data_IF_410708065244
#
_entry.id   IF_410708065244
#
_cell.length_a   1.000
_cell.length_b   1.000
_cell.length_c   1.000
_cell.angle_alpha   90.00
_cell.angle_beta   90.00
_cell.angle_gamma   90.00
#
_symmetry.space_group_name_H-M   'P 1'
#
loop_
_entity.id
_entity.type
_entity.pdbx_description
1 polymer ?
#
# COMPACT_ATOMS: atom_id res chain seq x y z
N UNK A 1 -46.80 -27.13 -47.58
CA UNK A 1 -45.73 -25.85 -47.51
C UNK A 1 -45.71 -24.84 -46.49
N UNK A 2 -46.44 -24.66 -45.83
CA UNK A 2 -46.88 -23.04 -45.40
C UNK A 2 -45.97 -23.17 -43.89
N UNK A 3 -45.92 -24.52 -43.65
CA UNK A 3 -44.70 -24.47 -42.16
C UNK A 3 -42.98 -24.67 -42.12
N UNK A 4 -42.68 -25.06 -42.98
CA UNK A 4 -41.34 -24.92 -43.59
C UNK A 4 -40.81 -23.86 -43.67
N UNK A 5 -41.47 -22.83 -44.07
CA UNK A 5 -40.57 -20.78 -43.88
C UNK A 5 -41.03 -20.68 -42.98
N UNK A 6 -41.24 -20.79 -42.20
CA UNK A 6 -41.22 -20.38 -40.48
C UNK A 6 -39.93 -20.69 -39.46
N UNK A 7 -39.92 -22.06 -39.95
CA UNK A 7 -38.89 -23.01 -39.49
C UNK A 7 -37.58 -22.35 -40.06
N UNK A 8 -37.51 -22.31 -41.11
CA UNK A 8 -36.13 -21.67 -41.54
C UNK A 8 -35.79 -20.03 -41.39
N UNK A 9 -36.91 -19.70 -41.19
CA UNK A 9 -36.44 -17.75 -40.76
C UNK A 9 -35.97 -17.71 -39.26
N UNK A 10 -36.83 -19.03 -38.42
CA UNK A 10 -36.24 -18.55 -36.70
C UNK A 10 -34.88 -19.26 -36.88
N UNK A 11 -33.94 -20.49 -37.49
CA UNK A 11 -33.15 -20.70 -37.71
C UNK A 11 -31.87 -19.60 -38.15
N UNK A 12 -32.21 -18.86 -39.08
CA UNK A 12 -31.57 -18.01 -39.93
C UNK A 12 -31.35 -16.32 -38.45
N UNK A 13 -32.47 -16.32 -38.03
CA UNK A 13 -32.83 -15.20 -37.06
C UNK A 13 -31.79 -15.15 -35.89
N UNK A 14 -31.73 -16.96 -35.31
CA UNK A 14 -30.59 -17.14 -34.40
C UNK A 14 -29.27 -17.19 -34.82
N UNK A 15 -28.91 -17.82 -36.23
CA UNK A 15 -27.84 -17.62 -36.18
C UNK A 15 -27.04 -16.66 -36.35
N UNK A 16 -27.71 -15.58 -37.02
CA UNK A 16 -28.03 -14.06 -37.22
C UNK A 16 -27.55 -13.39 -35.77
N UNK A 17 -27.87 -13.15 -34.89
CA UNK A 17 -27.96 -13.31 -33.54
C UNK A 17 -26.70 -13.85 -32.78
N UNK A 18 -26.27 -14.78 -33.03
CA UNK A 18 -24.81 -15.34 -32.80
C UNK A 18 -23.59 -14.96 -33.34
N UNK A 19 -23.73 -14.42 -34.77
CA UNK A 19 -22.98 -14.08 -35.61
C UNK A 19 -22.66 -12.48 -34.80
N UNK A 20 -23.67 -11.93 -34.73
CA UNK A 20 -23.84 -10.43 -34.18
C UNK A 20 -23.18 -10.22 -33.00
N UNK A 21 -23.49 -10.87 -31.95
CA UNK A 21 -22.96 -10.88 -30.40
C UNK A 21 -21.47 -11.13 -31.02
N UNK A 22 -20.71 -12.37 -31.66
CA UNK A 22 -19.63 -12.57 -31.69
C UNK A 22 -18.86 -11.82 -32.59
N UNK A 23 -19.46 -10.68 -33.34
CA UNK A 23 -18.62 -9.61 -33.78
C UNK A 23 -18.84 -8.75 -32.67
N UNK A 24 -19.46 -7.87 -32.06
CA UNK A 24 -19.53 -7.61 -31.08
C UNK A 24 -18.89 -7.61 -29.50
N UNK A 25 -18.77 -8.92 -29.29
CA UNK A 25 -17.65 -9.42 -28.57
C UNK A 25 -16.28 -9.13 -29.08
N UNK A 26 -16.28 -9.43 -30.68
CA UNK A 26 -14.22 -9.31 -31.23
C UNK A 26 -14.18 -8.37 -31.27
N UNK A 27 -14.84 -6.65 -31.38
CA UNK A 27 -14.57 -5.78 -31.53
C UNK A 27 -14.53 -5.33 -30.29
N UNK A 28 -15.15 -5.63 -29.03
CA UNK A 28 -15.02 -5.24 -27.88
C UNK A 28 -13.16 -5.61 -27.77
N UNK A 29 -13.07 -6.99 -27.54
CA UNK A 29 -11.39 -7.45 -27.74
C UNK A 29 -10.71 -6.42 -27.96
N UNK A 30 -10.65 -5.94 -29.32
CA UNK A 30 -9.85 -5.73 -30.30
C UNK A 30 -9.79 -4.48 -29.93
N UNK A 31 -10.90 -3.23 -29.50
CA UNK A 31 -11.14 -2.28 -29.64
C UNK A 31 -10.23 -2.00 -27.66
N UNK A 32 -10.38 -3.68 -26.90
CA UNK A 32 -9.87 -3.00 -25.61
C UNK A 32 -8.15 -3.47 -25.79
N UNK A 33 -7.75 -4.44 -27.45
CA UNK A 33 -6.30 -4.34 -27.40
C UNK A 33 -6.09 -3.14 -27.45
N UNK A 34 -6.20 -2.27 -28.60
CA UNK A 34 -6.02 -1.47 -29.18
C UNK A 34 -5.58 -0.13 -28.14
N UNK A 35 -6.69 0.61 -26.53
CA UNK A 35 -6.32 0.33 -25.82
C UNK A 35 -5.45 0.47 -25.06
N UNK A 36 -5.34 -0.79 -24.76
CA UNK A 36 -4.29 -1.55 -23.91
C UNK A 36 -2.99 -0.96 -24.50
N UNK A 37 -3.00 -1.51 -26.21
CA UNK A 37 -1.81 -1.29 -26.85
C UNK A 37 -1.42 0.54 -26.43
N UNK A 38 -2.47 1.45 -26.86
CA UNK A 38 -2.25 2.89 -26.71
C UNK A 38 -1.59 3.35 -25.27
N UNK A 39 -2.24 2.78 -23.75
CA UNK A 39 -2.02 2.91 -22.48
C UNK A 39 -0.66 2.36 -22.17
N UNK A 40 -0.03 1.33 -22.89
CA UNK A 40 1.40 0.82 -22.65
C UNK A 40 2.19 1.32 -23.80
N UNK A 41 1.72 1.81 -24.82
CA UNK A 41 3.01 2.78 -25.61
C UNK A 41 2.79 4.29 -24.47
N UNK A 42 1.91 4.86 -24.34
CA UNK A 42 2.50 5.99 -23.02
C UNK A 42 3.13 5.46 -21.90
N UNK A 43 2.57 4.53 -21.22
CA UNK A 43 3.32 3.78 -20.29
C UNK A 43 4.92 3.78 -20.51
N UNK A 44 5.32 3.22 -22.13
CA UNK A 44 6.54 3.03 -22.57
C UNK A 44 7.43 4.28 -22.43
N UNK A 45 6.70 4.88 -23.52
CA UNK A 45 7.26 6.57 -24.27
C UNK A 45 7.34 6.90 -22.78
N UNK A 46 6.70 7.23 -21.17
CA UNK A 46 7.63 7.76 -20.14
C UNK A 46 7.79 6.73 -19.63
N UNK A 47 8.32 5.48 -19.64
CA UNK A 47 9.53 4.55 -19.20
C UNK A 47 10.65 5.19 -19.86
N UNK A 48 10.57 5.00 -20.91
CA UNK A 48 11.70 5.02 -21.85
C UNK A 48 12.73 6.46 -21.71
N UNK A 49 11.98 7.65 -21.34
CA UNK A 49 12.63 8.83 -20.45
C UNK A 49 12.89 8.56 -19.26
N UNK A 50 13.33 7.22 -18.67
CA UNK A 50 13.81 6.99 -17.05
C UNK A 50 14.94 6.42 -17.21
N UNK A 51 15.94 6.41 -17.39
CA UNK A 51 17.71 6.02 -18.08
C UNK A 51 17.48 4.41 -17.74
N UNK A 52 17.82 3.14 -18.11
CA UNK A 52 17.96 2.43 -17.56
C UNK A 52 19.10 1.92 -16.25
N UNK A 53 19.02 1.82 -15.16
CA UNK A 53 19.55 2.09 -13.67
C UNK A 53 20.23 0.32 -13.85
N UNK A 54 21.84 0.78 -14.62
CA UNK A 54 22.73 -0.74 -14.33
C UNK A 54 22.48 -1.65 -13.42
N UNK A 55 22.12 -2.61 -13.83
CA UNK A 55 22.21 -3.81 -12.89
C UNK A 55 23.43 -4.38 -12.00
N UNK A 56 23.66 -3.59 -10.57
CA UNK A 56 24.85 -3.57 -9.85
C UNK A 56 24.78 -5.07 -9.13
N UNK A 57 25.23 -5.96 -9.48
CA UNK A 57 26.06 -6.94 -8.74
C UNK A 57 26.63 -5.91 -7.78
N UNK A 58 26.02 -5.91 -6.04
CA UNK A 58 26.69 -5.40 -5.19
C UNK A 58 27.56 -6.67 -4.52
N UNK A 59 29.03 -6.10 -5.56
CA UNK A 59 30.77 -6.46 -4.57
C UNK A 59 30.30 -5.72 -3.04
N UNK A 60 30.12 -6.67 -1.97
CA UNK A 60 30.76 -6.39 -0.30
C UNK A 60 32.18 -5.80 -0.11
N UNK A 61 32.52 -5.11 -0.81
CA UNK A 61 33.74 -3.79 -0.52
C UNK A 61 33.17 -2.44 -0.66
N UNK A 62 32.59 -2.25 0.29
CA UNK A 62 31.70 -0.64 0.76
C UNK A 62 33.17 -0.16 1.85
N UNK A 63 34.72 0.14 0.52
CA UNK A 63 35.56 0.89 0.59
C UNK A 63 34.85 1.99 1.82
N UNK A 64 35.67 2.08 2.57
CA UNK A 64 35.39 3.61 3.44
C UNK A 64 35.45 5.35 3.14
N UNK A 65 34.39 5.44 2.21
CA UNK A 65 34.26 6.38 1.84
C UNK A 65 33.79 7.34 2.74
N UNK A 66 34.83 8.65 3.07
CA UNK A 66 34.16 9.09 4.31
C UNK A 66 32.91 10.15 3.21
N UNK A 67 31.60 9.71 4.09
CA UNK A 67 30.44 9.92 3.18
C UNK A 67 30.33 11.67 3.91
N UNK A 68 30.38 12.27 2.76
CA UNK A 68 29.91 14.02 3.31
C UNK A 68 28.95 14.18 4.20
N UNK A 69 29.46 15.36 5.53
CA UNK A 69 28.71 15.69 6.47
C UNK A 69 27.35 15.55 6.07
N UNK A 70 26.56 14.84 6.37
CA UNK A 70 25.06 14.99 6.61
C UNK A 70 24.19 16.44 6.57
N UNK A 71 24.12 16.42 5.42
CA UNK A 71 23.73 18.07 5.64
C UNK A 71 22.04 17.96 6.09
N UNK A 72 21.92 19.11 7.01
CA UNK A 72 20.49 19.22 8.06
C UNK A 72 19.44 19.24 7.33
N UNK A 73 18.28 17.96 7.60
CA UNK A 73 16.85 17.93 6.91
C UNK A 73 16.23 18.90 7.34
N UNK A 74 15.73 19.66 6.23
CA UNK A 74 14.53 20.97 6.52
C UNK A 74 13.16 20.12 6.03
N UNK A 75 13.32 19.56 5.31
CA UNK A 75 11.78 18.91 4.87
C UNK A 75 11.93 17.61 4.60
N UNK A 76 11.45 16.66 5.53
CA UNK A 76 11.22 14.87 5.42
C UNK A 76 10.64 14.74 4.03
N UNK A 77 9.91 15.29 3.15
CA UNK A 77 9.27 14.71 2.51
C UNK A 77 10.11 14.70 0.64
N UNK A 78 10.80 15.97 0.76
CA UNK A 78 11.39 16.14 -0.37
C UNK A 78 13.18 15.53 -0.33
N UNK A 79 13.46 15.41 1.02
CA UNK A 79 14.71 13.86 1.26
C UNK A 79 14.36 12.80 0.44
N UNK A 80 13.45 12.95 0.88
CA UNK A 80 12.81 10.80 0.86
C UNK A 80 12.73 10.90 -0.49
N UNK A 81 12.00 12.09 -1.19
CA UNK A 81 11.50 12.07 -2.32
C UNK A 81 12.42 12.05 -3.55
N UNK A 82 12.83 13.16 -3.59
CA UNK A 82 14.18 13.67 -4.34
C UNK A 82 15.31 12.88 -4.75
N UNK A 83 15.19 11.59 -3.90
CA UNK A 83 16.00 10.70 -4.41
C UNK A 83 15.43 9.76 -5.78
N UNK A 84 16.02 10.23 -6.95
CA UNK A 84 15.44 9.52 -8.44
C UNK A 84 15.98 8.46 -8.31
N UNK A 85 16.45 7.73 -7.84
CA UNK A 85 17.27 6.36 -7.81
C UNK A 85 16.48 5.66 -6.99
N UNK A 86 16.55 4.46 -6.60
CA UNK A 86 15.37 3.64 -5.56
C UNK A 86 16.90 3.79 -4.85
N UNK A 87 16.10 3.71 -3.58
CA UNK A 87 17.24 2.96 -2.51
C UNK A 87 17.09 1.82 -1.95
N UNK A 88 18.51 1.49 -1.59
CA UNK A 88 18.90 0.13 -1.37
C UNK A 88 19.09 0.28 0.10
N UNK A 89 18.55 -0.39 0.94
CA UNK A 89 18.63 -0.54 1.93
C UNK A 89 19.16 -2.16 2.62
N UNK A 90 19.69 -2.84 3.51
CA UNK A 90 19.97 -4.31 3.76
C UNK A 90 19.13 -5.05 3.21
N UNK A 91 17.31 -4.99 3.91
CA UNK A 91 16.54 -5.96 3.52
C UNK A 91 16.30 -5.87 2.36
N UNK A 92 16.12 -4.90 1.53
CA UNK A 92 15.85 -4.71 -0.13
C UNK A 92 16.35 -3.11 -0.77
N UNK A 93 15.18 -3.34 -1.81
CA UNK A 93 15.08 -2.09 -2.57
C UNK A 93 13.44 -1.99 -2.64
N UNK A 94 13.25 -0.64 -2.89
CA UNK A 94 12.25 -0.46 -3.33
C UNK A 94 11.94 0.72 -5.12
N UNK A 95 11.79 0.12 -5.98
CA UNK A 95 11.24 0.58 -7.12
C UNK A 95 10.92 2.29 -7.34
N UNK A 96 11.12 3.22 -8.11
CA UNK A 96 10.51 4.44 -8.07
C UNK A 96 9.14 3.95 -9.01
N UNK A 97 7.90 4.52 -9.20
CA UNK A 97 6.85 4.89 -9.58
C UNK A 97 6.11 3.79 -10.31
N UNK A 98 5.66 4.13 -11.53
CA UNK A 98 4.96 2.96 -12.07
C UNK A 98 5.86 1.95 -12.41
N UNK A 99 6.98 1.26 -11.86
CA UNK A 99 7.96 0.23 -12.14
C UNK A 99 7.77 -1.13 -12.05
N UNK A 100 6.83 -1.28 -10.98
CA UNK A 100 5.95 -2.42 -11.17
C UNK A 100 5.19 -2.94 -12.11
N UNK A 101 4.29 -1.60 -12.45
CA UNK A 101 3.68 -1.78 -13.27
C UNK A 101 3.83 -2.23 -14.93
N UNK A 102 4.97 -1.26 -15.12
CA UNK A 102 5.48 -1.39 -16.19
C UNK A 102 5.96 -3.11 -16.30
N UNK A 103 6.78 -3.43 -15.20
CA UNK A 103 7.21 -4.77 -15.26
C UNK A 103 6.11 -5.80 -15.45
N UNK A 104 4.80 -5.71 -14.79
CA UNK A 104 3.87 -6.62 -15.21
C UNK A 104 3.18 -6.63 -16.39
N UNK A 105 2.84 -5.38 -16.68
CA UNK A 105 2.37 -5.41 -17.90
C UNK A 105 3.71 -5.57 -19.38
N UNK A 106 4.90 -5.76 -19.46
CA UNK A 106 5.78 -6.29 -19.87
C UNK A 106 5.86 -7.82 -19.67
N UNK A 107 5.63 -8.41 -18.61
CA UNK A 107 5.70 -9.84 -18.01
C UNK A 107 3.74 -10.65 -19.27
N UNK A 108 3.14 -9.67 -19.07
CA UNK A 108 1.66 -9.81 -19.81
C UNK A 108 1.90 -9.52 -21.28
N UNK A 109 2.50 -8.43 -21.95
CA UNK A 109 2.57 -8.53 -23.19
C UNK A 109 3.54 -9.48 -23.86
N UNK A 110 4.72 -9.82 -23.04
CA UNK A 110 5.31 -10.82 -23.50
C UNK A 110 4.76 -12.62 -23.55
N UNK A 111 3.35 -12.93 -22.19
CA UNK A 111 2.88 -13.90 -22.49
C UNK A 111 1.88 -14.09 -23.71
N UNK A 112 1.33 -13.28 -24.00
CA UNK A 112 0.22 -13.06 -25.01
C UNK A 112 0.63 -13.11 -26.17
N UNK A 113 1.87 -12.52 -26.59
CA UNK A 113 2.40 -12.67 -27.90
C UNK A 113 3.79 -14.07 -28.19
N UNK A 114 4.17 -14.30 -27.22
CA UNK A 114 4.52 -15.99 -27.11
C UNK A 114 3.90 -17.14 -27.38
N UNK A 115 2.34 -16.88 -26.49
CA UNK A 115 1.13 -17.75 -26.44
C UNK A 115 -0.33 -17.00 -27.32
N UNK A 116 0.21 -16.91 -28.21
CA UNK A 116 -1.46 -16.12 -29.03
C UNK A 116 -2.78 -16.47 -29.40
N UNK A 117 -2.48 -18.25 -28.80
CA UNK A 117 -3.64 -19.15 -29.39
C UNK A 117 -4.24 -19.12 -27.69
N UNK A 118 -3.47 -18.97 -26.54
CA UNK A 118 -4.32 -18.80 -25.24
C UNK A 118 -5.04 -18.52 -24.78
N UNK A 119 -6.39 -18.78 -23.54
CA UNK A 119 -7.27 -18.40 -23.20
C UNK A 119 -7.05 -17.21 -22.13
N UNK A 120 -8.25 -16.56 -21.55
CA UNK A 120 -7.15 -15.10 -20.99
C UNK A 120 -7.18 -15.94 -19.57
N UNK A 121 -7.56 -16.92 -19.14
CA UNK A 121 -7.80 -17.79 -17.71
C UNK A 121 -6.50 -18.54 -17.86
N UNK A 122 -5.38 -18.70 -18.93
CA UNK A 122 -4.36 -19.08 -19.17
C UNK A 122 -3.33 -18.23 -19.30
N UNK A 123 -3.28 -17.18 -19.78
CA UNK A 123 -2.53 -15.99 -19.93
C UNK A 123 -2.33 -15.45 -18.38
N UNK A 124 -3.30 -15.24 -17.54
CA UNK A 124 -3.48 -14.94 -16.04
C UNK A 124 -2.65 -15.79 -15.13
N UNK A 125 -3.16 -17.03 -15.48
CA UNK A 125 -2.48 -18.00 -14.82
C UNK A 125 -1.03 -18.19 -15.04
N UNK A 126 -0.73 -17.77 -16.01
CA UNK A 126 0.98 -17.71 -16.09
C UNK A 126 1.53 -16.23 -16.00
N UNK A 127 0.52 -15.22 -15.61
CA UNK A 127 0.97 -13.88 -15.44
C UNK A 127 1.18 -14.08 -13.44
N UNK A 128 0.51 -14.71 -13.33
CA UNK A 128 0.52 -15.19 -11.53
C UNK A 128 1.65 -15.99 -11.09
N UNK A 129 2.18 -16.91 -12.33
CA UNK A 129 3.00 -17.42 -11.64
C UNK A 129 4.29 -17.34 -12.36
N UNK A 130 4.60 -16.34 -13.01
CA UNK A 130 6.02 -15.28 -12.86
C UNK A 130 5.91 -14.41 -11.71
N UNK A 131 4.67 -13.88 -11.53
CA UNK A 131 5.00 -12.28 -10.60
C UNK A 131 4.65 -12.98 -9.62
N UNK A 132 3.59 -13.82 -9.01
CA UNK A 132 4.34 -14.95 -7.23
C UNK A 132 5.06 -15.88 -7.64
N UNK A 133 6.27 -15.92 -7.46
CA UNK A 133 7.15 -16.69 -7.57
C UNK A 133 7.20 -17.38 -6.09
N UNK A 134 7.41 -18.55 -5.65
CA UNK A 134 7.53 -19.09 -4.43
C UNK A 134 8.42 -17.76 -3.12
N UNK A 135 9.74 -17.34 -3.55
CA UNK A 135 10.29 -16.33 -3.05
C UNK A 135 9.19 -15.18 -2.92
N UNK A 136 8.76 -14.75 -3.35
CA UNK A 136 7.99 -13.36 -3.56
C UNK A 136 6.33 -13.66 -2.33
N UNK A 137 5.71 -15.21 -2.69
CA UNK A 137 5.01 -15.48 -2.03
C UNK A 137 5.23 -15.25 -0.64
N UNK A 138 6.46 -16.31 -0.22
CA UNK A 138 7.02 -16.54 1.07
C UNK A 138 7.69 -15.22 1.52
N UNK A 139 7.91 -14.41 1.53
CA UNK A 139 7.79 -13.14 2.00
C UNK A 139 7.03 -12.46 2.31
N UNK A 140 6.10 -12.50 1.27
CA UNK A 140 4.66 -11.10 1.69
C UNK A 140 3.79 -12.56 2.79
N UNK A 141 3.99 -13.45 3.42
CA UNK A 141 3.35 -14.27 4.31
C UNK A 141 3.96 -14.03 5.43
N UNK A 142 5.79 -13.47 5.33
CA UNK A 142 6.43 -13.35 6.52
C UNK A 142 6.32 -11.46 6.87
N UNK A 143 6.31 -10.68 6.02
CA UNK A 143 5.89 -9.51 6.32
C UNK A 143 4.70 -8.93 6.62
N UNK A 144 3.37 -9.96 6.09
CA UNK A 144 2.14 -10.00 6.80
C UNK A 144 1.82 -10.39 8.33
N UNK A 145 2.95 -11.38 8.59
CA UNK A 145 2.49 -12.37 9.78
C UNK A 145 3.06 -10.92 10.48
N UNK A 146 4.38 -10.85 10.47
CA UNK A 146 5.21 -9.87 11.53
C UNK A 146 4.39 -8.10 11.24
N UNK A 147 4.10 -8.09 10.43
CA UNK A 147 3.54 -6.54 10.72
C UNK A 147 2.22 -6.74 11.54
N UNK A 148 0.97 -7.77 11.48
CA UNK A 148 0.31 -8.11 12.52
C UNK A 148 1.17 -8.07 13.86
N UNK A 149 1.95 -8.80 13.97
CA UNK A 149 2.39 -9.15 15.31
C UNK A 149 3.57 -7.83 16.18
N UNK A 150 3.83 -7.00 15.20
CA UNK A 150 4.29 -5.36 15.99
C UNK A 150 3.10 -4.91 16.15
N UNK A 151 1.99 -4.68 15.28
CA UNK A 151 0.39 -4.10 15.43
C UNK A 151 0.09 -4.54 17.03
N UNK A 152 -0.13 -5.88 17.02
CA UNK A 152 -0.22 -6.65 17.74
C UNK A 152 -0.11 -6.40 19.48
N UNK A 153 1.83 -6.36 19.11
CA UNK A 153 2.83 -5.61 20.07
C UNK A 153 2.52 -3.95 20.62
N UNK A 154 2.13 -3.35 19.71
CA UNK A 154 1.80 -2.09 19.52
C UNK A 154 0.58 -1.98 21.21
N UNK A 155 -0.25 -2.74 20.64
CA UNK A 155 -1.50 -2.63 21.55
C UNK A 155 -1.68 -2.98 22.62
N UNK A 156 -0.62 -4.26 22.81
CA UNK A 156 -0.01 -4.82 23.83
C UNK A 156 0.42 -4.00 25.08
N UNK A 157 1.21 -3.33 24.37
CA UNK A 157 2.05 -2.05 25.33
C UNK A 157 1.40 -0.70 25.83
N UNK A 158 0.45 -0.72 25.37
CA UNK A 158 -0.38 0.25 25.77
C UNK A 158 -0.75 0.43 27.31
N UNK A 159 -0.75 1.08 27.86
CA UNK A 159 -1.10 1.07 29.51
C UNK A 159 -3.15 1.12 29.50
N UNK A 160 -3.14 0.28 30.56
CA UNK A 160 -4.59 0.48 30.65
C UNK A 160 -5.53 1.43 31.12
N UNK A 161 -4.97 2.81 31.10
CA UNK A 161 -5.65 3.86 30.86
C UNK A 161 -5.56 4.47 29.68
N UNK A 162 -5.23 3.82 28.23
CA UNK A 162 -5.17 4.11 27.12
C UNK A 162 -6.53 2.89 26.48
N UNK A 163 -5.55 1.56 26.65
CA UNK A 163 -7.04 0.68 26.30
C UNK A 163 -7.07 -0.54 27.84
N UNK A 164 -8.19 -0.57 28.02
CA UNK A 164 -8.56 -1.78 29.24
C UNK A 164 -8.37 -3.41 28.58
N UNK A 165 -8.32 -3.89 29.27
CA UNK A 165 -8.38 -5.38 28.88
C UNK A 165 -8.97 -5.91 27.97
N UNK A 166 -10.40 -5.50 28.25
CA UNK A 166 -11.65 -5.36 27.01
C UNK A 166 -11.05 -5.20 26.00
N UNK A 167 -10.46 -3.84 25.76
CA UNK A 167 -10.89 -3.25 24.15
C UNK A 167 -9.76 -4.14 23.62
N UNK A 168 -8.72 -4.30 24.56
CA UNK A 168 -7.02 -4.48 23.49
C UNK A 168 -7.64 -6.11 23.08
N UNK A 169 -7.98 -6.90 23.80
CA UNK A 169 -8.64 -8.38 23.41
C UNK A 169 -9.63 -8.07 22.43
N UNK A 170 -10.52 -7.48 22.18
CA UNK A 170 -11.36 -7.17 21.31
C UNK A 170 -10.59 -6.70 19.66
N UNK A 171 -9.79 -5.20 20.05
CA UNK A 171 -8.51 -5.06 18.72
C UNK A 171 -8.08 -6.15 18.31
N UNK A 172 -7.07 -6.90 19.51
CA UNK A 172 -6.53 -8.13 18.82
C UNK A 172 -7.25 -8.77 17.86
N UNK A 173 -8.64 -9.25 18.50
CA UNK A 173 -9.39 -10.72 17.94
C UNK A 173 -9.80 -10.05 16.81
N UNK A 174 -10.10 -8.54 16.79
CA UNK A 174 -10.61 -7.74 14.78
C UNK A 174 -9.10 -8.30 13.97
N UNK A 175 -8.83 -7.75 14.63
CA UNK A 175 -6.84 -7.87 13.87
C UNK A 175 -6.33 -9.12 13.11
N UNK A 176 -6.57 -10.35 14.23
CA UNK A 176 -6.59 -11.78 13.86
C UNK A 176 -7.62 -12.10 12.87
N UNK A 177 -8.31 -11.90 12.66
CA UNK A 177 -9.56 -12.01 11.78
C UNK A 177 -9.77 -11.53 10.47
N UNK A 178 -8.34 -10.59 10.40
CA UNK A 178 -8.16 -10.01 8.72
C UNK A 178 -7.10 -11.52 8.18
N UNK A 179 -7.76 -12.22 6.88
CA UNK A 179 -6.66 -12.83 5.87
C UNK A 179 -5.89 -12.44 5.21
N UNK A 180 -4.43 -13.00 5.27
CA UNK A 180 -3.71 -12.89 3.71
C UNK A 180 -4.76 -13.38 2.29
N UNK A 181 -4.20 -12.84 1.70
CA UNK A 181 -4.98 -13.45 0.63
C UNK A 181 -4.54 -13.23 -0.94
N UNK A 182 -3.99 -14.48 -1.52
CA UNK A 182 -2.56 -14.91 -2.49
C UNK A 182 -3.26 -15.90 -3.80
N UNK A 183 -2.92 -14.90 -4.77
CA UNK A 183 -3.17 -15.91 -5.78
C UNK A 183 -2.27 -16.77 -6.14
N UNK A 184 -2.76 -18.13 -7.29
CA UNK A 184 -3.79 -18.92 -6.64
C UNK A 184 -3.44 -19.94 -5.46
N UNK A 185 -4.44 -20.47 -4.85
CA UNK A 185 -5.74 -20.49 -5.21
C UNK A 185 -6.84 -19.68 -4.19
N UNK A 186 -7.10 -18.47 -5.05
CA UNK A 186 -8.28 -17.61 -4.57
C UNK A 186 -8.90 -17.34 -5.60
N UNK A 187 -10.19 -17.22 -5.25
CA UNK A 187 -11.24 -17.07 -5.55
C UNK A 187 -11.81 -15.69 -5.72
N UNK A 188 -11.15 -14.97 -4.96
CA UNK A 188 -11.59 -13.60 -4.71
C UNK A 188 -10.60 -12.57 -5.56
N UNK A 189 -9.59 -13.20 -6.51
CA UNK A 189 -9.08 -12.73 -7.97
C UNK A 189 -9.71 -12.41 -9.00
N UNK A 190 -10.75 -13.30 -9.20
CA UNK A 190 -11.51 -13.33 -10.59
C UNK A 190 -12.31 -12.91 -10.95
N UNK A 191 -12.37 -11.72 -9.79
CA UNK A 191 -13.47 -10.22 -10.05
C UNK A 191 -12.93 -9.29 -10.07
N UNK A 192 -11.27 -9.30 -10.29
CA UNK A 192 -9.94 -7.94 -9.99
C UNK A 192 -9.14 -8.55 -11.08
N UNK A 193 -9.13 -8.73 -12.12
CA UNK A 193 -8.09 -9.27 -13.24
C UNK A 193 -7.02 -8.07 -13.23
N UNK A 194 -7.42 -6.62 -13.15
CA UNK A 194 -6.68 -5.64 -13.35
C UNK A 194 -5.29 -5.50 -11.77
N UNK A 195 -5.78 -6.40 -11.22
CA UNK A 195 -4.92 -6.35 -9.63
C UNK A 195 -3.38 -6.96 -9.86
N UNK A 196 -3.25 -7.80 -10.66
CA UNK A 196 -1.97 -8.17 -11.14
C UNK A 196 -1.36 -7.01 -11.42
N UNK A 197 -1.24 -6.00 -11.98
CA UNK A 197 -0.98 -4.69 -12.68
C UNK A 197 -1.01 -3.65 -11.45
N UNK A 198 -1.59 -3.93 -10.36
CA UNK A 198 -1.91 -2.64 -9.77
C UNK A 198 -0.23 -3.14 -8.82
N UNK A 199 -0.32 -1.74 -8.19
CA UNK A 199 0.97 -1.10 -7.19
C UNK A 199 0.50 -0.91 -6.39
N UNK A 200 -0.56 -1.79 -5.66
CA UNK A 200 -1.19 -1.59 -4.00
C UNK A 200 -1.36 -3.12 -3.33
N UNK A 201 -1.71 -2.56 -2.24
CA UNK A 201 -2.22 -3.75 -1.23
C UNK A 201 -3.50 -3.10 -0.91
N UNK A 202 -4.35 -3.55 -0.15
CA UNK A 202 -5.82 -3.64 -0.01
C UNK A 202 -6.34 -4.29 1.29
N UNK A 203 -6.27 -3.50 2.05
CA UNK A 203 -7.60 -4.19 3.09
C UNK A 203 -9.11 -4.01 2.54
N UNK A 204 -9.89 -5.20 2.22
CA UNK A 204 -11.05 -5.39 1.76
C UNK A 204 -12.06 -6.43 2.82
N UNK A 205 -13.12 -6.03 2.55
CA UNK A 205 -14.61 -6.75 3.01
C UNK A 205 -15.43 -7.57 2.25
N UNK A 206 -15.73 -8.73 2.43
CA UNK A 206 -16.40 -9.57 0.81
C UNK A 206 -18.17 -9.18 1.33
N UNK A 207 -18.29 -9.29 0.35
CA UNK A 207 -20.45 -9.60 0.81
C UNK A 207 -20.28 -10.22 2.21
N UNK A 208 -19.34 -11.58 2.66
CA UNK A 208 -19.77 -12.48 3.70
C UNK A 208 -19.22 -11.66 5.19
N UNK A 209 -18.43 -10.78 4.67
CA UNK A 209 -17.87 -9.62 6.04
C UNK A 209 -17.21 -10.33 6.38
N UNK A 210 -16.24 -11.14 5.64
CA UNK A 210 -14.76 -11.44 6.12
C UNK A 210 -13.91 -10.47 5.46
N UNK A 211 -12.55 -10.36 5.74
CA UNK A 211 -11.97 -9.36 5.78
C UNK A 211 -11.00 -9.92 5.34
N UNK A 212 -10.16 -9.25 4.19
CA UNK A 212 -9.11 -9.94 3.52
C UNK A 212 -7.71 -8.49 3.42
N UNK A 213 -6.30 -8.97 3.15
CA UNK A 213 -5.54 -8.24 2.41
C UNK A 213 -5.11 -9.06 1.30
N UNK A 214 -5.05 -8.19 0.05
CA UNK A 214 -4.88 -8.58 -1.01
C UNK A 214 -3.72 -7.81 -1.22
N UNK A 215 -3.02 -8.39 -1.93
CA UNK A 215 -1.50 -8.05 -2.57
C UNK A 215 -1.68 -7.60 -4.44
N UNK A 216 -1.06 -6.73 -4.66
CA UNK A 216 -0.95 -6.61 -6.24
C UNK A 216 0.17 -6.99 -6.56
N UNK A 217 -0.05 -7.22 -7.67
CA UNK A 217 1.16 -8.14 -8.26
C UNK A 217 2.41 -7.37 -8.99
N UNK A 218 2.07 -6.29 -8.98
CA UNK A 218 2.88 -4.90 -9.73
C UNK A 218 3.85 -4.58 -8.36
N UNK A 219 3.17 -4.51 -7.28
CA UNK A 219 4.01 -4.26 -5.82
C UNK A 219 5.34 -5.33 -5.49
N UNK A 220 4.77 -6.82 -6.00
CA UNK A 220 5.86 -7.63 -6.10
C UNK A 220 6.99 -7.27 -6.31
N UNK A 221 6.93 -6.76 -7.90
CA UNK A 221 7.76 -6.77 -8.72
C UNK A 221 8.64 -4.81 -8.20
N UNK A 222 7.80 -3.79 -7.63
CA UNK A 222 8.59 -3.12 -7.12
C UNK A 222 9.14 -2.91 -6.31
N UNK A 223 8.85 -3.84 -4.75
CA UNK A 223 9.49 -3.89 -3.92
C UNK A 223 9.99 -5.15 -3.14
N UNK A 224 11.46 -5.38 -3.05
CA UNK A 224 11.61 -6.21 -1.94
C UNK A 224 12.23 -5.89 -0.20
N UNK A 225 12.15 -4.07 -0.22
CA UNK A 225 12.69 -4.26 0.82
C UNK A 225 11.50 -4.22 2.13
N UNK A 226 11.88 -5.42 2.95
CA UNK A 226 10.96 -5.64 4.17
C UNK A 226 10.21 -4.41 4.82
N UNK A 227 11.00 -3.39 4.94
CA UNK A 227 10.50 -2.25 5.81
C UNK A 227 9.75 -1.37 5.33
N UNK A 228 9.55 -1.53 3.79
CA UNK A 228 8.58 -0.86 2.84
C UNK A 228 7.49 -1.66 2.99
N UNK A 229 7.46 -3.07 2.88
CA UNK A 229 6.81 -4.14 3.44
C UNK A 229 6.09 -4.33 5.06
N UNK A 230 6.77 -4.10 5.55
CA UNK A 230 5.97 -3.84 6.60
C UNK A 230 5.17 -2.73 6.99
N UNK A 231 5.70 -1.25 6.19
CA UNK A 231 4.61 -0.19 6.31
C UNK A 231 3.31 0.02 5.95
N UNK A 232 3.79 -0.77 4.58
CA UNK A 232 2.24 -0.82 3.63
C UNK A 232 1.35 -2.13 4.33
N UNK A 233 1.85 -2.76 4.77
CA UNK A 233 0.86 -3.99 5.22
C UNK A 233 0.38 -4.09 6.94
N UNK A 234 1.28 -2.79 8.01
CA UNK A 234 0.87 -2.42 8.74
C UNK A 234 0.01 -1.23 8.55
N UNK A 235 0.14 -0.66 7.08
CA UNK A 235 -0.82 0.58 7.06
C UNK A 235 -2.39 -0.41 7.26
N UNK A 236 -2.68 -1.33 5.99
CA UNK A 236 -3.40 -1.84 5.60
C UNK A 236 -4.34 -2.74 6.72
N UNK A 237 -3.53 -3.67 7.75
CA UNK A 237 -3.57 -3.91 8.57
C UNK A 237 -4.36 -3.21 10.08
N UNK A 238 -3.83 -1.94 9.87
CA UNK A 238 -3.96 -0.98 10.87
C UNK A 238 -5.92 -0.46 10.91
N UNK A 239 -7.02 -0.49 9.54
CA UNK A 239 -7.61 -0.33 8.87
C UNK A 239 -8.34 -1.30 9.98
N UNK A 240 -8.03 -2.65 10.17
CA UNK A 240 -8.55 -3.46 11.26
C UNK A 240 -9.29 -3.43 12.83
N UNK A 241 -8.43 -1.90 13.11
CA UNK A 241 -8.13 -1.45 14.39
C UNK A 241 -8.88 0.52 14.10
N UNK A 242 -8.76 0.86 13.32
CA UNK A 242 -8.96 2.14 13.44
C UNK A 242 -10.14 2.36 13.66
N UNK A 243 -10.51 4.13 13.85
CA UNK A 243 -11.97 4.37 14.93
C UNK A 243 -13.29 4.52 13.69
N UNK A 244 -13.15 3.89 12.16
CA UNK A 244 -14.33 3.66 11.59
C UNK A 244 -14.50 2.29 11.54
N UNK A 245 -13.80 1.29 11.49
CA UNK A 245 -14.06 -0.25 11.69
C UNK A 245 -14.62 -0.81 13.51
N UNK A 246 -13.67 0.73 14.27
CA UNK A 246 -14.35 0.26 15.71
C UNK A 246 -15.89 0.39 15.71
N UNK A 247 -16.04 1.73 15.14
CA UNK A 247 -17.63 2.27 15.20
C UNK A 247 -18.32 1.13 14.60
N UNK A 248 -17.71 0.89 13.28
CA UNK A 248 -19.23 -0.53 12.51
C UNK A 248 -19.22 -1.46 13.58
N UNK A 249 -18.24 -1.87 14.43
CA UNK A 249 -18.28 -2.53 15.28
C UNK A 249 -19.21 -2.86 16.48
N UNK A 250 -19.65 -1.43 16.57
CA UNK A 250 -20.09 -1.12 17.56
C UNK A 250 -19.20 -0.92 18.61
N UNK A 251 -18.22 -0.60 19.15
CA UNK A 251 -17.57 -0.25 19.61
C UNK A 251 -16.91 1.19 19.95
N UNK A 252 -16.98 1.88 20.94
CA UNK A 252 -16.36 3.49 20.73
C UNK A 252 -15.18 3.43 21.76
N UNK A 253 -13.83 3.40 21.31
CA UNK A 253 -12.94 3.80 21.77
C UNK A 253 -12.83 4.97 22.35
N UNK A 254 -12.46 5.11 23.64
CA UNK A 254 -12.65 6.67 24.69
C UNK A 254 -11.19 7.61 24.40
N UNK A 255 -10.26 6.73 23.67
CA UNK A 255 -8.86 7.00 23.34
C UNK A 255 -8.82 7.77 22.05
N UNK A 256 -9.43 7.56 21.17
CA UNK A 256 -9.87 7.71 19.48
C UNK A 256 -10.11 9.43 19.40
N UNK A 257 -11.43 9.64 20.46
CA UNK A 257 -11.52 11.03 20.34
C UNK A 257 -10.82 12.09 20.28
N UNK A 258 -9.58 11.82 21.51
CA UNK A 258 -8.69 13.30 21.67
C UNK A 258 -7.39 12.72 20.95
N UNK A 259 -7.31 11.49 20.27
CA UNK A 259 -6.66 11.26 18.97
C UNK A 259 -6.67 11.76 17.90
N UNK A 260 -7.97 11.44 17.42
CA UNK A 260 -8.46 12.18 16.04
C UNK A 260 -7.92 14.08 16.67
N UNK A 261 -8.68 14.52 17.22
CA UNK A 261 -8.54 15.92 17.86
C UNK A 261 -7.04 16.21 17.64
N UNK A 262 -5.99 15.34 17.79
CA UNK A 262 -4.59 15.65 17.47
C UNK A 262 -4.39 15.59 16.29
N UNK A 263 -4.81 14.90 15.36
CA UNK A 263 -4.69 14.23 13.90
C UNK A 263 -5.34 15.95 13.48
N UNK A 264 -6.12 16.46 13.44
CA UNK A 264 -6.98 17.83 13.35
C UNK A 264 -5.90 18.65 13.88
N UNK A 265 -5.56 19.35 15.10
CA UNK A 265 -4.27 19.86 15.41
C UNK A 265 -3.18 20.40 14.59
N UNK A 266 -3.14 19.12 14.08
CA UNK A 266 -1.57 18.63 13.48
C UNK A 266 -1.63 18.95 12.21
N UNK A 267 -3.03 19.11 11.55
CA UNK A 267 -3.76 19.41 10.31
C UNK A 267 -3.26 18.08 9.47
N UNK A 268 -3.08 17.17 9.66
CA UNK A 268 -3.18 15.81 8.87
C UNK A 268 -4.62 15.14 8.58
N UNK A 269 -5.64 16.20 9.08
CA UNK A 269 -6.72 15.09 8.22
C UNK A 269 -7.95 16.93 8.42
N UNK A 270 -8.74 17.25 7.44
CA UNK A 270 -9.60 18.27 7.76
C UNK A 270 -10.87 17.68 8.80
N UNK A 271 -11.23 18.67 9.90
CA UNK A 271 -12.03 17.96 10.73
C UNK A 271 -13.51 17.84 10.32
N UNK A 272 -14.15 17.92 8.87
CA UNK A 272 -15.04 17.68 7.85
C UNK A 272 -14.59 16.39 7.31
N UNK A 273 -13.37 15.87 7.24
CA UNK A 273 -13.13 14.33 6.75
C UNK A 273 -12.92 13.58 8.02
N UNK A 274 -13.37 13.52 9.40
CA UNK A 274 -12.95 12.76 10.04
C UNK A 274 -14.27 11.61 10.74
N UNK A 275 -15.25 11.89 10.17
CA UNK A 275 -16.49 11.21 10.07
C UNK A 275 -16.52 9.72 9.32
N UNK A 276 -16.89 8.77 9.66
CA UNK A 276 -16.98 7.83 9.02
C UNK A 276 -17.81 7.07 7.79
N UNK A 277 -18.15 8.08 7.26
CA UNK A 277 -18.95 7.79 6.07
C UNK A 277 -18.45 8.84 4.77
N UNK A 278 -18.54 8.33 3.38
CA UNK A 278 -18.37 8.77 2.16
C UNK A 278 -16.92 9.40 2.42
N UNK A 279 -16.70 10.57 1.77
CA UNK A 279 -15.04 11.33 1.43
C UNK A 279 -14.47 11.25 2.66
N UNK A 280 -14.66 9.97 3.85
CA UNK A 280 -13.30 10.45 5.45
C UNK A 280 -11.81 10.28 4.56
N UNK A 281 -11.33 10.21 6.03
CA UNK A 281 -9.92 10.54 5.52
C UNK A 281 -9.32 9.79 7.22
N UNK A 282 -9.74 9.58 8.43
CA UNK A 282 -9.78 9.54 9.36
C UNK A 282 -8.95 8.11 9.55
N UNK A 283 -9.53 7.04 8.52
CA UNK A 283 -9.01 5.61 8.39
C UNK A 283 -7.64 5.80 7.82
N UNK A 284 -7.44 6.64 6.77
CA UNK A 284 -6.22 6.54 6.03
C UNK A 284 -4.60 7.38 7.18
N UNK A 285 -5.16 8.64 7.74
CA UNK A 285 -4.20 8.98 8.81
C UNK A 285 -4.03 8.30 10.01
N UNK A 286 -4.84 7.37 10.19
CA UNK A 286 -5.06 6.23 11.23
C UNK A 286 -3.97 5.21 11.42
N UNK A 287 -3.90 4.84 9.84
CA UNK A 287 -3.20 3.63 9.32
C UNK A 287 -1.82 3.95 9.16
N UNK A 288 -1.33 5.24 8.27
CA UNK A 288 -0.54 5.92 8.15
C UNK A 288 0.11 6.05 9.84
N UNK A 289 -0.40 6.50 10.71
CA UNK A 289 0.33 6.77 11.92
C UNK A 289 0.87 5.48 12.77
N UNK A 290 -0.38 4.70 13.08
CA UNK A 290 -0.15 3.21 13.21
C UNK A 290 1.26 2.05 12.21
N UNK A 291 1.25 2.41 10.76
CA UNK A 291 2.11 2.01 10.37
C UNK A 291 3.66 2.38 10.73
N UNK A 292 3.68 3.94 10.60
CA UNK A 292 5.08 4.80 11.32
C UNK A 292 5.56 4.73 12.60
N UNK A 293 4.25 4.11 13.80
CA UNK A 293 4.64 3.14 15.38
C UNK A 293 5.62 2.38 14.87
N UNK A 294 5.09 1.54 13.97
CA UNK A 294 5.13 0.08 14.16
C UNK A 294 6.73 -0.40 13.32
N UNK A 295 6.70 0.30 12.32
CA UNK A 295 7.60 0.52 11.52
C UNK A 295 8.82 1.49 12.19
N UNK A 296 9.29 2.20 12.68
CA UNK A 296 10.15 2.99 13.39
C UNK A 296 10.83 2.33 14.27
N UNK A 297 9.75 1.88 15.03
CA UNK A 297 10.62 0.67 15.94
C UNK A 297 10.94 -0.32 15.85
N UNK A 298 10.59 -1.33 14.85
CA UNK A 298 11.29 -2.08 14.40
C UNK A 298 12.38 -1.53 13.46
N UNK A 299 12.78 -0.70 12.89
CA UNK A 299 14.02 0.01 12.56
C UNK A 299 14.79 0.44 13.57
N UNK A 300 14.34 0.58 14.38
CA UNK A 300 15.14 0.98 15.72
C UNK A 300 15.69 -0.42 16.49
N UNK A 301 14.98 -1.23 16.30
CA UNK A 301 15.91 -2.71 17.03
C UNK A 301 16.77 -3.43 16.22
N UNK A 302 17.16 -3.03 14.67
CA UNK A 302 18.15 -3.58 14.21
C UNK A 302 19.39 -3.01 14.65
N UNK A 303 20.12 -2.91 15.61
CA UNK A 303 21.03 -2.45 16.20
C UNK A 303 22.73 -2.74 16.08
N UNK A 304 22.38 -3.71 14.98
CA UNK A 304 23.67 -3.68 13.89
C UNK A 304 23.92 -3.13 12.58
N UNK A 305 22.98 -1.92 12.44
CA UNK A 305 22.71 -1.67 11.37
C UNK A 305 23.39 -0.25 11.52
N UNK A 306 24.39 0.38 10.43
CA UNK A 306 25.10 1.38 10.56
C UNK A 306 23.73 2.47 10.57
N UNK A 307 24.54 3.68 11.17
CA UNK A 307 23.35 4.92 10.64
C UNK A 307 22.84 5.08 9.34
N UNK A 308 24.23 4.84 8.27
CA UNK A 308 23.38 5.05 7.14
C UNK A 308 22.88 3.88 6.66
N UNK A 309 22.83 2.49 6.92
CA UNK A 309 22.13 1.69 6.63
C UNK A 309 20.41 2.18 7.76
N UNK A 310 20.15 2.56 8.80
CA UNK A 310 18.85 2.85 9.50
C UNK A 310 18.04 3.82 8.77
N UNK A 311 19.40 5.07 7.98
CA UNK A 311 18.84 5.88 7.22
C UNK A 311 18.00 5.62 5.80
N UNK A 312 18.92 4.65 5.14
CA UNK A 312 18.34 4.18 4.17
C UNK A 312 17.39 3.16 4.30
N UNK A 313 16.75 2.40 5.60
CA UNK A 313 15.50 1.72 5.56
C UNK A 313 14.72 2.56 6.15
N UNK A 314 14.47 3.37 6.50
CA UNK A 314 14.04 4.70 7.13
C UNK A 314 13.60 5.32 5.65
N UNK A 315 14.02 5.69 4.92
CA UNK A 315 13.59 6.53 3.55
C UNK A 315 13.07 5.10 2.60
N UNK A 316 13.10 3.99 2.30
CA UNK A 316 12.58 3.08 1.70
C UNK A 316 11.62 2.64 2.45
N UNK A 317 10.96 2.52 3.44
CA UNK A 317 9.81 2.01 4.53
C UNK A 317 8.91 2.79 3.90
N UNK A 318 8.91 4.12 3.25
CA UNK A 318 7.73 4.94 2.73
C UNK A 318 8.20 5.44 1.19
N UNK A 319 8.78 5.47 0.66
CA UNK A 319 9.44 5.46 -0.83
C UNK A 319 8.38 5.18 -1.82
N UNK A 320 7.71 4.19 -2.38
CA UNK A 320 6.69 4.05 -2.74
C UNK A 320 5.35 5.00 -2.95
N UNK A 321 5.30 6.05 -1.49
CA UNK A 321 4.35 7.16 -1.87
C UNK A 321 4.87 8.07 -2.32
N UNK A 322 5.90 8.46 -3.05
CA UNK A 322 6.59 9.39 -3.30
C UNK A 322 5.59 9.78 -4.98
N UNK A 323 5.04 9.54 -5.68
CA UNK A 323 4.86 9.00 -6.75
C UNK A 323 3.54 9.80 -7.20
N UNK A 324 2.67 10.15 -6.17
CA UNK A 324 0.93 10.67 -6.41
C UNK A 324 0.73 11.49 -6.93
N UNK A 325 1.88 12.31 -7.71
CA UNK A 325 1.51 13.85 -8.17
C UNK A 325 1.55 13.83 -9.75
N UNK A 326 1.00 12.45 -10.34
CA UNK A 326 0.53 12.56 -11.60
C UNK A 326 -0.63 12.46 -11.52
N UNK A 327 -1.18 13.38 -12.65
CA UNK A 327 -2.44 14.25 -12.92
C UNK A 327 -3.57 13.08 -13.06
N UNK A 328 -3.39 11.95 -13.54
CA UNK A 328 -4.52 11.14 -14.00
C UNK A 328 -5.04 9.80 -13.04
N UNK A 329 -5.09 10.40 -11.30
CA UNK A 329 -5.47 9.33 -10.42
C UNK A 329 -6.40 10.07 -9.70
N UNK A 330 -6.31 11.59 -9.73
CA UNK A 330 -7.34 12.17 -8.96
C UNK A 330 -8.62 11.88 -8.51
N UNK A 331 -9.42 10.73 -9.33
CA UNK A 331 -10.16 10.17 -9.11
C UNK A 331 -10.08 9.00 -7.93
N UNK A 332 -9.50 8.50 -7.43
CA UNK A 332 -8.82 7.11 -6.67
C UNK A 332 -8.42 8.00 -5.39
N UNK A 333 -7.64 8.88 -5.37
CA UNK A 333 -7.09 9.75 -4.15
C UNK A 333 -7.99 10.47 -3.15
N UNK A 334 -9.60 10.12 -3.36
CA UNK A 334 -10.66 11.48 -2.71
C UNK A 334 -10.28 10.86 -1.27
N UNK A 335 -10.07 9.66 -0.70
CA UNK A 335 -9.99 9.59 0.86
C UNK A 335 -8.73 9.64 1.16
N UNK A 336 -7.76 9.42 0.59
CA UNK A 336 -5.92 9.60 1.25
C UNK A 336 -5.85 11.27 1.39
N UNK A 337 -5.06 11.29 2.52
CA UNK A 337 -3.90 12.50 2.37
C UNK A 337 -2.82 12.74 1.26
N UNK A 338 -2.63 13.79 0.45
CA UNK A 338 -1.47 13.84 0.18
C UNK A 338 -0.17 13.46 0.69
N UNK A 339 0.78 13.31 -0.34
CA UNK A 339 2.51 12.50 0.14
C UNK A 339 2.95 13.42 1.13
N UNK A 340 2.86 14.59 1.16
CA UNK A 340 3.58 15.97 1.50
C UNK A 340 2.73 15.69 3.17
N UNK A 341 1.62 15.35 2.97
CA UNK A 341 1.27 15.08 4.44
C UNK A 341 1.58 13.72 5.09
N UNK A 342 1.49 12.55 4.39
CA UNK A 342 1.72 11.02 4.50
C UNK A 342 3.32 11.04 5.03
N UNK A 343 3.69 11.24 3.67
CA UNK A 343 5.26 11.49 4.29
C UNK A 343 5.76 12.74 5.32
N UNK A 344 5.69 13.99 4.89
CA UNK A 344 6.23 14.73 5.08
C UNK A 344 5.39 14.95 6.77
N UNK A 345 4.67 14.83 7.30
CA UNK A 345 3.87 15.69 8.34
C UNK A 345 3.57 13.94 9.35
N UNK A 346 3.23 13.13 8.86
CA UNK A 346 2.61 12.00 9.72
C UNK A 346 4.49 11.17 9.88
N UNK A 347 4.80 10.07 8.70
CA UNK A 347 6.05 9.27 8.76
C UNK A 347 7.38 10.79 9.38
N UNK A 348 7.40 11.86 8.49
CA UNK A 348 8.71 12.44 8.88
C UNK A 348 8.53 13.12 10.31
N UNK A 349 7.44 13.58 11.01
CA UNK A 349 7.49 14.01 12.09
C UNK A 349 7.89 13.23 13.37
N UNK A 350 7.49 11.98 13.14
CA UNK A 350 7.35 11.29 14.41
C UNK A 350 9.07 10.89 15.13
N UNK A 351 9.61 10.81 16.48
CA UNK A 351 11.13 11.96 16.79
C UNK A 351 11.84 10.58 16.30
N UNK A 352 11.79 9.44 16.10
CA UNK A 352 13.08 8.29 15.73
C UNK A 352 13.12 8.39 14.14
N UNK A 353 11.85 8.77 13.26
CA UNK A 353 12.62 9.37 11.79
C UNK A 353 13.09 10.49 11.88
N UNK A 354 12.60 11.84 12.03
CA UNK A 354 13.46 13.02 12.20
C UNK A 354 14.84 12.74 13.03
N UNK A 355 15.29 12.06 13.75
CA UNK A 355 16.60 11.81 14.61
C UNK A 355 17.04 10.75 13.42
N UNK A 356 16.49 9.71 12.75
CA UNK A 356 17.27 8.96 12.00
C UNK A 356 17.54 9.50 10.48
N UNK A 357 17.01 10.66 10.36
CA UNK A 357 17.03 11.30 9.11
C UNK A 357 17.73 12.73 9.26
N UNK A 358 18.23 12.82 10.64
CA UNK A 358 18.84 14.14 10.98
C UNK A 358 18.10 15.50 10.92
N UNK A 359 16.85 15.46 10.42
CA UNK A 359 16.15 16.55 10.95
C UNK A 359 15.46 17.24 11.39
N UNK A 360 15.71 18.47 11.56
CA UNK A 360 15.37 19.63 12.84
C UNK A 360 14.15 19.29 12.88
N UNK A 361 13.41 19.49 14.26
CA UNK A 361 12.15 19.98 14.06
C UNK A 361 12.13 21.22 13.49
N UNK A 362 10.76 21.15 12.95
CA UNK A 362 10.44 22.62 12.06
C UNK A 362 10.25 23.75 13.20
N UNK A 363 11.03 24.95 12.49
CA UNK A 363 10.69 26.10 13.47
C UNK A 363 9.17 26.34 13.54
N UNK A 364 8.52 26.28 14.61
CA UNK A 364 7.38 26.33 14.51
C UNK A 364 6.05 25.15 14.94
N UNK A 365 7.04 24.09 14.64
CA UNK A 365 6.35 22.89 15.19
C UNK A 365 6.11 23.07 16.61
N UNK A 366 5.43 23.31 17.36
CA UNK A 366 4.73 23.91 18.75
C UNK A 366 4.18 22.50 19.12
N UNK A 367 3.62 21.85 17.89
CA UNK A 367 2.82 20.69 18.77
C UNK A 367 3.23 19.70 18.52
N UNK A 368 3.67 18.70 19.72
CA UNK A 368 4.23 17.54 19.98
C UNK A 368 3.40 16.36 19.03
N UNK A 369 4.31 15.40 18.37
CA UNK A 369 4.03 13.99 17.86
C UNK A 369 2.66 13.71 18.28
N UNK A 370 1.60 13.26 17.71
CA UNK A 370 0.46 12.60 18.73
C UNK A 370 0.78 11.20 19.32
N UNK A 371 0.71 11.37 20.11
CA UNK A 371 1.09 9.92 21.16
C UNK A 371 0.30 9.34 21.94
N UNK A 372 -0.29 8.16 21.84
CA UNK A 372 -1.54 7.57 23.24
C UNK A 372 -1.61 8.32 24.59
N UNK A 373 -0.20 8.07 24.74
CA UNK A 373 0.29 8.18 26.08
C UNK A 373 -0.22 9.90 26.88
N UNK A 374 0.33 10.64 25.88
CA UNK A 374 0.54 12.13 25.95
C UNK A 374 -1.59 12.63 26.18
N UNK A 375 -2.37 11.90 25.79
CA UNK A 375 -3.65 11.92 25.52
C UNK A 375 -4.33 11.30 26.85
N UNK A 376 -4.18 10.43 27.23
CA UNK A 376 -4.73 10.04 29.12
C UNK A 376 -4.72 11.58 29.99
N UNK A 377 -5.64 11.80 29.93
CA UNK A 377 -5.86 12.58 31.38
C UNK A 377 -5.12 12.39 32.37
N UNK A 378 -4.18 13.42 32.67
CA UNK A 378 -3.31 12.65 34.26
C UNK A 378 -4.34 13.00 35.82
N UNK A 379 -4.31 11.73 36.08
CA UNK A 379 -4.87 12.04 37.68
C UNK A 379 -4.36 13.33 37.89
N UNK A 380 -5.85 14.08 38.74
CA UNK A 380 -5.32 15.28 39.50
C UNK A 380 -4.65 15.06 40.78
N UNK A 381 -3.46 15.70 40.50
CA UNK A 381 -3.02 15.49 41.83
C UNK A 381 -3.45 15.91 43.19
N UNK A 382 -4.02 15.28 43.87
CA UNK A 382 -4.31 15.88 45.05
C UNK A 382 -3.96 16.79 46.00
N UNK A 383 -4.34 18.31 45.57
CA UNK A 383 -3.76 19.17 46.63
C UNK A 383 -3.24 18.82 47.76
N UNK A 384 -2.53 19.04 48.25
CA UNK A 384 -1.69 18.30 50.10
C UNK A 384 -2.48 19.16 51.10
#
# INVERSE_FOLDING_TARGET
MKVRSKLLSGVLAVLAFFFLLGWVLRDQVYNDSELLASVIESAESKAALMEPVPSTTLSVEEKKSLSPPLTKCSDPYTLICDTAKGVVDPSGRVGVGFKGEILALRILRKIVRTHPQWTSEEVEAELVREIYTPERRQWVIEVFAKSRDLIRNFINKQPEAVFSKEEKDHLIATLNKVELDLPPPSTLYSDATDLFTKNDVFYQRNSKGRIYLRVGGAYLLNTSSEFNGLFTFAHELAHAIDPCESNFQGMKLKIYDPLIQCFIDQEWVPQERTHCEGDEMISEVFADWVATQVVMKEISSHREYSASQHRKATINAVKDLCEYNIAVDQLVFTHHPSPEIRIGKIFGTHPKTAQTLSCEPRPGAVKSYCQLQKLVPQPLKESP
#
